data_IF_781107359450
#
_entry.id   IF_781107359450
#
_cell.length_a   1.000
_cell.length_b   1.000
_cell.length_c   1.000
_cell.angle_alpha   90.00
_cell.angle_beta   90.00
_cell.angle_gamma   90.00
#
_symmetry.space_group_name_H-M   'P 1'
#
loop_
_entity.id
_entity.type
_entity.pdbx_description
1 polymer ?
#
# COMPACT_ATOMS: atom_id res chain seq x y z
N UNK A 1 -18.92 -20.82 -8.85
CA UNK A 1 -18.91 -19.58 -9.67
C UNK A 1 -17.40 -19.16 -9.04
N UNK A 2 -16.28 -18.80 -9.81
CA UNK A 2 -15.58 -18.24 -8.66
C UNK A 2 -15.32 -16.78 -8.79
N UNK A 3 -14.86 -16.01 -7.61
CA UNK A 3 -14.76 -14.56 -7.32
C UNK A 3 -14.43 -13.49 -8.13
N UNK A 4 -13.52 -14.35 -9.18
CA UNK A 4 -12.45 -13.80 -10.31
C UNK A 4 -14.17 -13.64 -10.98
N UNK A 5 -14.78 -14.10 -11.91
CA UNK A 5 -15.98 -14.26 -12.76
C UNK A 5 -17.00 -13.37 -12.55
N UNK A 6 -17.18 -13.66 -11.11
CA UNK A 6 -18.18 -12.61 -10.52
C UNK A 6 -17.98 -11.11 -10.56
N UNK A 7 -16.53 -10.42 -10.49
CA UNK A 7 -15.61 -9.60 -10.42
C UNK A 7 -15.90 -8.53 -12.05
N UNK A 8 -15.66 -9.55 -13.05
CA UNK A 8 -15.47 -9.18 -14.17
C UNK A 8 -17.07 -9.33 -14.85
N UNK A 9 -17.91 -9.06 -14.46
CA UNK A 9 -19.24 -9.31 -14.50
C UNK A 9 -20.07 -8.20 -14.36
N UNK A 10 -19.56 -7.31 -12.69
CA UNK A 10 -20.03 -6.35 -12.42
C UNK A 10 -19.12 -5.16 -13.16
N UNK A 11 -17.87 -5.35 -13.75
CA UNK A 11 -17.21 -4.54 -14.52
C UNK A 11 -17.94 -4.16 -16.04
N UNK A 12 -17.94 -5.62 -16.57
CA UNK A 12 -18.78 -5.47 -17.82
C UNK A 12 -20.41 -4.44 -17.54
N UNK A 13 -21.15 -4.88 -16.61
CA UNK A 13 -22.05 -4.36 -16.54
C UNK A 13 -22.16 -2.98 -16.21
N UNK A 14 -21.43 -2.22 -15.12
CA UNK A 14 -21.67 -1.18 -14.51
C UNK A 14 -20.40 -0.14 -15.79
N UNK A 15 -19.86 -0.88 -16.15
CA UNK A 15 -18.71 0.42 -17.38
C UNK A 15 -19.45 0.12 -19.06
N UNK A 16 -20.12 -0.62 -19.42
CA UNK A 16 -20.36 -1.34 -20.78
C UNK A 16 -19.13 -1.61 -21.25
N UNK A 17 -18.14 -2.92 -20.39
CA UNK A 17 -17.10 -3.18 -20.98
C UNK A 17 -17.25 -4.64 -21.76
N UNK A 18 -17.04 -5.03 -23.10
CA UNK A 18 -16.82 -6.38 -23.37
C UNK A 18 -15.84 -7.11 -22.77
N UNK A 19 -15.83 -8.47 -22.97
CA UNK A 19 -14.82 -9.53 -22.20
C UNK A 19 -13.64 -9.36 -21.88
N UNK A 20 -13.01 -9.05 -23.37
CA UNK A 20 -11.88 -8.59 -23.46
C UNK A 20 -11.13 -7.69 -22.62
N UNK A 21 -11.95 -6.29 -22.72
CA UNK A 21 -11.73 -4.81 -21.97
C UNK A 21 -12.11 -4.96 -20.67
N UNK A 22 -13.08 -5.84 -20.11
CA UNK A 22 -12.73 -6.05 -18.74
C UNK A 22 -11.75 -6.73 -18.48
N UNK A 23 -11.03 -7.91 -18.92
CA UNK A 23 -9.92 -8.60 -18.89
C UNK A 23 -9.23 -7.71 -18.79
N UNK A 24 -8.67 -7.28 -19.56
CA UNK A 24 -7.77 -6.16 -19.88
C UNK A 24 -7.56 -4.98 -18.52
N UNK A 25 -8.79 -4.95 -18.31
CA UNK A 25 -8.83 -3.57 -17.04
C UNK A 25 -8.25 -4.25 -15.78
N UNK A 26 -8.77 -5.57 -15.57
CA UNK A 26 -8.11 -6.08 -14.34
C UNK A 26 -6.81 -7.15 -14.49
N UNK A 27 -6.26 -7.25 -15.66
CA UNK A 27 -4.82 -7.28 -15.73
C UNK A 27 -4.44 -6.30 -15.32
N UNK A 28 -4.41 -5.40 -15.92
CA UNK A 28 -3.85 -3.89 -16.00
C UNK A 28 -3.75 -3.38 -14.21
N UNK A 29 -5.12 -3.45 -13.50
CA UNK A 29 -4.96 -3.51 -12.37
C UNK A 29 -4.17 -4.00 -11.03
N UNK A 30 -4.16 -6.05 -11.74
CA UNK A 30 -3.19 -6.66 -11.24
C UNK A 30 -1.58 -6.24 -11.27
N UNK A 31 -1.57 -5.23 -11.76
CA UNK A 31 -0.12 -4.97 -11.86
C UNK A 31 0.77 -5.62 -13.38
N UNK A 32 0.16 -6.10 -14.47
CA UNK A 32 0.95 -6.59 -15.62
C UNK A 32 0.81 -5.19 -16.50
N UNK A 33 2.07 -5.11 -17.66
CA UNK A 33 2.28 -4.07 -18.49
C UNK A 33 0.85 -4.25 -19.64
N UNK A 34 0.85 -2.87 -20.35
CA UNK A 34 -0.57 -2.68 -20.43
C UNK A 34 -0.04 -3.62 -21.48
N UNK A 35 0.88 -3.78 -22.45
CA UNK A 35 1.27 -4.67 -23.58
C UNK A 35 0.28 -5.86 -23.13
N UNK A 36 1.15 -6.44 -21.96
CA UNK A 36 1.17 -8.11 -21.84
C UNK A 36 -0.45 -7.99 -21.02
N UNK A 37 -1.41 -7.16 -20.62
CA UNK A 37 -2.26 -7.24 -20.58
C UNK A 37 -3.33 -6.79 -21.86
N UNK A 38 -2.73 -6.74 -22.62
CA UNK A 38 -3.60 -6.60 -24.07
C UNK A 38 -3.39 -8.00 -25.02
N UNK A 39 -2.15 -8.55 -24.89
CA UNK A 39 -2.27 -9.95 -25.47
C UNK A 39 -2.68 -10.92 -24.67
N UNK A 40 -2.81 -11.11 -23.54
CA UNK A 40 -3.40 -12.18 -22.47
C UNK A 40 -5.00 -12.16 -22.89
N UNK A 41 -5.58 -10.57 -23.12
CA UNK A 41 -6.58 -10.47 -23.26
C UNK A 41 -7.52 -10.37 -24.89
N UNK A 42 -6.39 -10.50 -25.60
CA UNK A 42 -6.97 -10.58 -26.68
C UNK A 42 -6.74 -11.51 -27.41
N UNK A 43 -5.34 -12.18 -27.51
CA UNK A 43 -4.32 -13.19 -28.02
C UNK A 43 -4.80 -14.58 -27.18
N UNK A 44 -4.78 -14.37 -25.87
CA UNK A 44 -4.79 -15.60 -24.86
C UNK A 44 -3.48 -15.88 -24.57
N UNK A 45 -2.43 -15.50 -25.17
CA UNK A 45 -1.23 -15.67 -24.32
C UNK A 45 -0.48 -14.44 -24.65
N UNK A 46 1.20 -14.34 -24.32
CA UNK A 46 1.89 -13.30 -23.95
C UNK A 46 2.83 -13.81 -25.50
N UNK A 47 2.93 -12.84 -26.00
CA UNK A 47 3.83 -12.57 -27.48
C UNK A 47 4.65 -12.70 -27.23
N UNK A 48 5.99 -12.93 -27.94
CA UNK A 48 7.52 -12.67 -27.47
C UNK A 48 7.91 -11.17 -28.23
N UNK A 49 8.44 -10.42 -27.28
CA UNK A 49 8.97 -9.54 -27.21
C UNK A 49 9.01 -8.28 -28.55
N UNK A 50 10.39 -9.13 -29.59
CA UNK A 50 10.66 -8.28 -30.54
C UNK A 50 10.03 -8.76 -32.05
N UNK A 51 8.78 -9.63 -31.30
CA UNK A 51 7.80 -9.41 -32.94
C UNK A 51 6.82 -8.04 -33.48
N UNK A 52 6.96 -8.02 -34.45
CA UNK A 52 5.63 -6.75 -34.91
C UNK A 52 4.24 -6.96 -34.53
N UNK A 53 4.13 -7.96 -34.41
CA UNK A 53 2.67 -8.47 -33.16
C UNK A 53 2.47 -7.69 -31.87
N UNK A 54 3.86 -8.16 -31.37
CA UNK A 54 4.12 -7.24 -30.16
C UNK A 54 4.04 -6.00 -30.32
N UNK A 55 4.91 -5.13 -31.13
CA UNK A 55 4.17 -3.63 -31.21
C UNK A 55 3.14 -3.38 -31.75
N UNK A 56 2.34 -3.69 -32.38
CA UNK A 56 1.08 -3.62 -33.09
C UNK A 56 0.26 -3.87 -31.59
N UNK A 57 0.39 -4.62 -30.65
CA UNK A 57 0.24 -5.20 -29.28
C UNK A 57 0.01 -4.02 -28.10
N UNK A 58 1.48 -3.24 -28.13
CA UNK A 58 1.74 -2.24 -27.15
C UNK A 58 1.01 -0.71 -27.32
N UNK A 59 0.50 -0.54 -29.28
CA UNK A 59 0.10 0.41 -29.78
C UNK A 59 -1.27 0.69 -29.60
N UNK A 60 -1.56 -0.63 -29.42
CA UNK A 60 -3.40 -1.13 -29.18
C UNK A 60 -3.63 -0.79 -27.77
N UNK A 61 -2.84 -1.19 -27.41
CA UNK A 61 -2.85 -1.13 -25.90
C UNK A 61 -2.98 0.21 -25.13
N UNK A 62 -2.23 0.54 -25.49
CA UNK A 62 -1.85 2.31 -25.53
C UNK A 62 -3.44 3.42 -25.58
N UNK A 63 -3.67 2.73 -27.08
CA UNK A 63 -5.29 3.45 -27.46
C UNK A 63 -6.63 3.33 -26.77
N UNK A 64 -6.23 1.57 -26.09
CA UNK A 64 -7.15 1.04 -25.40
C UNK A 64 -7.20 2.31 -23.52
N UNK A 65 -6.05 2.41 -23.39
CA UNK A 65 -6.20 3.01 -21.72
C UNK A 65 -6.18 4.55 -22.05
N UNK A 66 -6.14 5.30 -23.55
CA UNK A 66 -6.84 6.09 -23.69
C UNK A 66 -8.45 6.56 -23.94
N UNK A 67 -9.46 5.12 -23.77
CA UNK A 67 -10.69 4.91 -23.78
C UNK A 67 -11.01 5.44 -22.31
N UNK A 68 -12.11 6.20 -22.46
CA UNK A 68 -12.77 7.16 -21.42
C UNK A 68 -13.17 5.73 -20.06
N UNK A 69 -14.09 5.14 -20.92
CA UNK A 69 -14.59 3.85 -19.88
C UNK A 69 -14.01 2.96 -19.53
N UNK A 70 -12.51 2.60 -20.20
CA UNK A 70 -11.50 1.62 -19.16
C UNK A 70 -10.64 2.59 -18.30
N UNK A 71 -10.57 4.17 -18.33
CA UNK A 71 -10.07 4.86 -17.07
C UNK A 71 -10.79 4.70 -15.91
N UNK A 72 -11.80 5.32 -16.33
CA UNK A 72 -12.85 4.95 -15.33
C UNK A 72 -12.90 3.96 -14.66
N UNK A 73 -13.31 2.74 -15.38
CA UNK A 73 -12.93 1.64 -14.55
C UNK A 73 -11.98 0.86 -13.80
N UNK A 74 -10.60 1.54 -14.37
CA UNK A 74 -9.63 1.57 -13.35
C UNK A 74 -9.22 2.71 -12.23
N UNK A 75 -9.62 3.31 -12.23
CA UNK A 75 -9.42 4.80 -10.99
C UNK A 75 -10.50 3.61 -10.32
N UNK A 76 -11.70 3.25 -10.73
CA UNK A 76 -12.60 3.06 -9.80
C UNK A 76 -12.62 1.70 -8.82
N UNK A 77 -11.50 0.60 -9.92
CA UNK A 77 -10.72 -0.62 -8.67
C UNK A 77 -9.64 -0.03 -8.06
N UNK A 78 -8.83 1.39 -8.49
CA UNK A 78 -7.99 1.97 -7.46
C UNK A 78 -8.76 2.14 -5.91
N UNK A 79 -9.57 3.42 -6.46
CA UNK A 79 -10.42 3.74 -5.16
C UNK A 79 -11.33 2.71 -4.49
N UNK A 80 -11.71 1.64 -5.18
CA UNK A 80 -12.04 0.40 -3.96
C UNK A 80 -10.77 -0.13 -3.21
N UNK A 81 -9.63 -0.77 -3.83
CA UNK A 81 -8.44 -1.30 -3.19
C UNK A 81 -7.98 -0.11 -2.04
N UNK A 82 -7.32 1.04 -2.26
CA UNK A 82 -7.26 2.20 -1.45
C UNK A 82 -8.57 2.13 0.03
N UNK A 83 -10.04 2.19 -0.45
CA UNK A 83 -10.72 1.95 0.54
C UNK A 83 -10.65 0.98 1.20
N UNK A 84 -10.55 -0.52 1.25
CA UNK A 84 -10.48 -1.49 1.41
C UNK A 84 -8.68 -1.55 2.39
N UNK A 85 -7.74 -1.27 2.07
CA UNK A 85 -6.63 -1.12 2.81
C UNK A 85 -6.91 0.33 3.76
N UNK A 86 -7.64 1.27 3.49
CA UNK A 86 -7.88 2.12 5.03
C UNK A 86 -8.41 1.33 6.12
N UNK A 87 -9.55 0.91 5.43
CA UNK A 87 -10.28 0.21 7.00
C UNK A 87 -9.72 -1.30 7.14
N UNK A 88 -8.87 -2.02 6.27
CA UNK A 88 -7.70 -3.26 6.75
C UNK A 88 -6.50 -2.31 8.00
N UNK A 89 -6.34 -1.34 7.58
CA UNK A 89 -5.38 -0.30 8.36
C UNK A 89 -6.04 -0.26 9.67
N UNK A 90 -7.45 0.39 9.99
CA UNK A 90 -8.19 0.54 10.75
C UNK A 90 -8.61 -0.36 12.09
N UNK A 91 -8.80 -1.47 11.20
CA UNK A 91 -9.31 -2.68 11.53
C UNK A 91 -7.82 -3.28 12.67
N UNK A 92 -6.59 -2.80 11.97
CA UNK A 92 -5.49 -3.94 12.50
C UNK A 92 -5.18 -2.76 13.99
N UNK A 93 -5.44 -1.10 13.69
CA UNK A 93 -4.93 -0.68 14.39
C UNK A 93 -5.75 -0.72 15.56
N UNK A 94 -7.38 -1.06 15.51
CA UNK A 94 -8.18 -1.45 16.27
C UNK A 94 -7.63 -2.67 17.71
N UNK A 95 -7.53 -3.85 16.88
CA UNK A 95 -6.81 -4.44 17.18
C UNK A 95 -5.41 -4.71 18.20
N UNK A 96 -4.61 -3.59 17.93
CA UNK A 96 -3.06 -2.91 18.47
C UNK A 96 -3.85 -2.48 19.51
N UNK A 97 -4.58 -1.47 19.82
CA UNK A 97 -5.11 -0.55 20.72
C UNK A 97 -5.52 -1.86 22.00
N UNK A 98 -6.74 -2.86 21.85
CA UNK A 98 -7.31 -3.52 22.31
C UNK A 98 -5.53 -4.43 22.96
N UNK A 99 -4.83 -4.74 22.29
CA UNK A 99 -3.95 -5.25 22.86
C UNK A 99 -2.95 -4.45 23.62
N UNK A 100 -3.16 -2.93 24.02
CA UNK A 100 -2.13 -2.04 24.39
C UNK A 100 -3.04 -2.07 25.76
N UNK A 101 -4.21 -2.04 25.99
CA UNK A 101 -5.28 -1.48 26.57
C UNK A 101 -5.24 -2.77 27.52
N UNK A 102 -4.84 -3.90 26.65
CA UNK A 102 -5.34 -5.39 27.74
C UNK A 102 -6.77 -5.97 28.06
N UNK A 103 -7.42 -5.80 26.94
CA UNK A 103 -8.82 -5.95 26.95
C UNK A 103 -9.15 -7.79 26.33
N UNK A 104 -7.67 -7.60 25.63
CA UNK A 104 -7.83 -9.34 24.98
C UNK A 104 -7.23 -10.34 25.93
N UNK A 105 -7.72 -11.03 26.12
CA UNK A 105 -7.57 -12.00 27.53
C UNK A 105 -6.61 -13.04 26.59
N UNK A 106 -5.27 -13.16 28.00
CA UNK A 106 -4.30 -13.39 27.96
C UNK A 106 -3.26 -13.03 27.26
N UNK A 107 -3.28 -11.81 27.23
CA UNK A 107 -1.95 -10.73 26.84
C UNK A 107 -0.93 -10.38 27.60
N UNK A 108 0.03 -10.77 27.46
CA UNK A 108 1.35 -10.42 28.13
C UNK A 108 2.04 -9.24 27.90
N UNK A 109 3.03 -8.77 28.97
CA UNK A 109 3.11 -7.23 28.90
C UNK A 109 3.56 -7.58 28.13
N UNK A 110 5.04 -8.13 27.70
CA UNK A 110 5.74 -8.05 26.30
C UNK A 110 4.50 -8.11 24.70
N UNK A 111 3.66 -9.06 24.79
CA UNK A 111 2.88 -8.56 23.73
C UNK A 111 2.65 -7.12 23.84
N UNK A 112 1.74 -6.35 24.65
CA UNK A 112 1.58 -5.04 24.80
C UNK A 112 2.59 -4.28 24.20
N UNK A 113 3.68 -4.63 24.77
CA UNK A 113 4.91 -3.90 24.49
C UNK A 113 5.49 -3.44 22.66
N UNK A 114 5.27 -5.15 22.43
CA UNK A 114 5.49 -5.60 20.81
C UNK A 114 4.27 -4.96 19.74
N UNK A 115 2.81 -5.09 20.82
CA UNK A 115 2.01 -4.17 19.77
C UNK A 115 1.92 -2.28 19.56
N UNK A 116 2.71 -1.62 20.46
CA UNK A 116 3.17 -0.08 21.07
C UNK A 116 3.79 0.02 19.97
N UNK A 117 5.49 -1.04 19.59
CA UNK A 117 6.30 -0.49 18.44
C UNK A 117 5.45 -0.92 17.52
N UNK A 118 4.55 -1.85 17.07
CA UNK A 118 4.26 -1.82 15.72
C UNK A 118 3.21 -0.75 15.82
N UNK A 119 2.53 -0.06 16.54
CA UNK A 119 1.63 1.37 16.00
C UNK A 119 2.27 1.85 15.87
N UNK A 120 3.43 2.12 16.70
CA UNK A 120 4.78 3.55 16.22
C UNK A 120 4.52 3.47 14.79
N UNK A 121 5.78 2.12 14.62
CA UNK A 121 5.80 2.03 13.08
C UNK A 121 5.13 2.02 12.09
N UNK A 122 3.79 1.84 12.18
CA UNK A 122 2.41 2.40 11.42
C UNK A 122 2.31 4.06 11.38
N UNK A 123 2.38 4.62 12.66
CA UNK A 123 1.78 6.11 12.85
C UNK A 123 3.70 6.71 12.06
N UNK A 124 4.51 6.17 12.31
CA UNK A 124 5.30 6.73 12.18
C UNK A 124 6.32 7.98 13.09
N UNK A 125 6.10 7.18 14.29
CA UNK A 125 6.10 7.85 15.25
C UNK A 125 8.05 7.40 16.13
N UNK A 126 8.01 6.21 15.34
CA UNK A 126 9.39 5.83 15.36
C UNK A 126 10.44 6.94 14.56
N UNK A 127 9.76 7.62 13.67
CA UNK A 127 10.68 8.19 13.21
C UNK A 127 11.62 9.51 13.97
N UNK A 128 12.70 9.61 13.53
CA UNK A 128 13.75 10.57 14.50
C UNK A 128 12.96 11.69 13.67
N UNK A 129 13.35 12.81 15.11
CA UNK A 129 12.53 14.19 15.03
C UNK A 129 13.47 14.74 14.30
N UNK A 130 13.38 15.17 12.98
CA UNK A 130 13.81 15.84 12.42
C UNK A 130 14.11 17.28 12.78
N UNK A 131 15.17 17.43 13.65
CA UNK A 131 15.28 18.76 14.28
C UNK A 131 16.09 19.72 12.94
N UNK A 132 14.90 20.81 12.41
CA UNK A 132 15.14 21.84 11.52
C UNK A 132 15.76 22.57 12.08
N UNK A 133 17.32 23.01 12.68
CA UNK A 133 18.38 24.01 13.34
C UNK A 133 19.38 23.04 14.14
N UNK A 134 20.82 24.20 13.49
CA UNK A 134 21.89 23.24 14.75
C UNK A 134 22.03 23.43 15.82
N UNK A 135 20.71 22.23 16.63
CA UNK A 135 21.32 22.25 17.73
C UNK A 135 22.35 21.45 17.37
N UNK A 136 23.71 21.77 17.48
CA UNK A 136 24.75 20.85 17.96
C UNK A 136 24.59 20.55 19.59
N UNK A 137 25.15 18.95 19.15
CA UNK A 137 24.84 18.08 20.23
C UNK A 137 25.65 18.63 21.56
N UNK A 138 26.58 19.66 21.44
CA UNK A 138 26.91 20.56 22.48
C UNK A 138 25.79 21.61 22.98
N UNK A 139 25.19 22.17 22.18
CA UNK A 139 23.92 23.20 22.79
C UNK A 139 22.84 22.09 23.45
N UNK A 140 22.49 21.11 23.01
CA UNK A 140 21.70 20.20 23.83
C UNK A 140 22.41 19.91 25.21
N UNK A 141 23.58 19.59 25.37
CA UNK A 141 24.26 19.14 26.37
C UNK A 141 24.60 20.56 27.17
N UNK A 142 24.47 21.81 27.30
CA UNK A 142 24.52 22.86 27.75
C UNK A 142 23.45 23.20 28.13
N UNK A 143 22.29 23.04 27.71
CA UNK A 143 20.87 23.22 27.82
C UNK A 143 20.23 22.37 29.43
N UNK A 144 20.79 21.11 29.74
CA UNK A 144 20.69 19.86 30.50
C UNK A 144 20.77 21.09 31.67
N UNK A 145 20.49 20.60 32.88
CA UNK A 145 20.99 21.11 34.38
C UNK A 145 21.53 20.12 34.79
N UNK A 146 22.80 21.21 35.39
CA UNK A 146 24.02 20.55 35.58
C UNK A 146 24.30 19.52 36.59
N UNK A 147 22.52 19.02 37.35
CA UNK A 147 22.59 18.39 38.75
C UNK A 147 22.37 16.80 37.85
N UNK A 148 22.65 16.45 36.19
CA UNK A 148 22.44 15.10 35.54
C UNK A 148 23.58 14.92 35.26
N UNK A 149 24.66 15.35 34.92
CA UNK A 149 25.83 15.30 34.75
C UNK A 149 26.38 13.67 35.75
N UNK A 150 26.47 12.80 34.92
CA UNK A 150 27.62 11.95 35.58
C UNK A 150 28.66 11.70 35.93
N UNK A 151 29.12 13.00 36.29
CA UNK A 151 30.38 13.07 36.94
C UNK A 151 30.50 13.31 38.58
N UNK A 152 29.59 13.01 39.22
CA UNK A 152 29.20 13.32 40.84
C UNK A 152 29.44 12.06 41.27
N UNK A 153 29.52 10.70 40.97
CA UNK A 153 29.34 9.73 41.17
C UNK A 153 30.59 8.73 41.95
N UNK A 154 31.96 10.04 41.95
CA UNK A 154 33.47 9.22 41.95
C UNK A 154 33.71 9.51 43.48
N UNK A 155 32.86 10.01 44.46
CA UNK A 155 33.30 10.27 45.93
C UNK A 155 32.02 9.74 46.70
N UNK A 156 32.14 8.89 47.03
CA UNK A 156 31.59 8.32 48.41
C UNK A 156 32.11 6.79 48.00
#
# INVERSE_FOLDING_TARGET
MDAVTSEMVKLRERWGLNVNQARFVRLVWGGHSPTEAYCRSYFGEVLPYNTPRYQSAASSASKLLKVDKLRKALESLETQEATLMGSRREVKRGILAAIMMGEIQGTKVADRIRAIIVDNRMTGDDRPIRVEGELTFQAMLDSLPREILPGDYAQV
#
